data_IF_458908863296
#
_entry.id   IF_458908863296
#
_cell.length_a   1.000
_cell.length_b   1.000
_cell.length_c   1.000
_cell.angle_alpha   90.00
_cell.angle_beta   90.00
_cell.angle_gamma   90.00
#
_symmetry.space_group_name_H-M   'P 1'
#
loop_
_entity.id
_entity.type
_entity.pdbx_description
1 polymer ?
#
# COMPACT_ATOMS: atom_id res chain seq x y z
N UNK A 1 -44.05 31.85 -1.51
CA UNK A 1 -42.85 31.78 -0.90
C UNK A 1 -42.38 30.96 0.55
N UNK A 2 -41.69 30.27 0.51
CA UNK A 2 -41.23 29.55 2.10
C UNK A 2 -41.01 30.37 2.66
N UNK A 3 -41.45 30.34 4.34
CA UNK A 3 -41.26 31.44 5.08
C UNK A 3 -39.59 31.36 5.63
N UNK A 4 -39.12 32.50 6.36
CA UNK A 4 -37.76 32.49 7.19
C UNK A 4 -37.59 31.18 7.82
N UNK A 5 -38.91 31.07 8.77
CA UNK A 5 -38.64 29.58 9.37
C UNK A 5 -38.92 28.45 8.73
N UNK A 6 -39.20 28.30 7.69
CA UNK A 6 -38.87 27.00 6.95
C UNK A 6 -37.28 26.99 6.79
N UNK A 7 -36.96 27.95 5.93
CA UNK A 7 -35.13 28.00 5.89
C UNK A 7 -34.72 27.25 7.15
N UNK A 8 -34.76 28.18 7.89
CA UNK A 8 -33.79 27.62 9.33
C UNK A 8 -33.85 26.60 9.66
N UNK A 9 -35.50 26.20 10.05
CA UNK A 9 -35.16 24.42 9.96
C UNK A 9 -34.62 23.72 9.22
N UNK A 10 -34.93 23.46 8.47
CA UNK A 10 -33.99 23.06 6.82
C UNK A 10 -32.27 23.66 6.72
N UNK A 11 -31.98 24.32 7.06
CA UNK A 11 -30.40 24.71 7.44
C UNK A 11 -29.87 23.87 8.96
N UNK A 12 -30.79 23.89 9.99
CA UNK A 12 -30.50 23.66 11.33
C UNK A 12 -30.47 22.09 11.08
N UNK A 13 -31.59 21.57 10.58
CA UNK A 13 -31.77 20.15 10.20
C UNK A 13 -30.49 19.68 9.58
N UNK A 14 -29.88 20.18 8.50
CA UNK A 14 -29.19 20.18 7.38
C UNK A 14 -28.26 20.21 8.26
N UNK A 15 -27.37 21.26 8.98
CA UNK A 15 -26.10 21.10 9.47
C UNK A 15 -25.83 20.03 10.99
N UNK A 16 -26.75 19.74 11.37
CA UNK A 16 -27.36 18.40 12.71
C UNK A 16 -26.84 17.22 11.84
N UNK A 17 -27.32 17.20 10.67
CA UNK A 17 -27.15 16.07 10.13
C UNK A 17 -25.75 15.43 9.39
N UNK A 18 -24.81 17.38 8.61
CA UNK A 18 -23.57 17.41 7.96
C UNK A 18 -22.85 17.12 9.80
N UNK A 19 -22.72 17.80 10.41
CA UNK A 19 -21.66 17.84 11.58
C UNK A 19 -22.18 16.46 12.41
N UNK A 20 -22.99 16.31 12.68
CA UNK A 20 -23.74 15.31 14.01
C UNK A 20 -23.28 13.63 13.27
N UNK A 21 -23.51 13.47 12.05
CA UNK A 21 -23.27 12.00 11.53
C UNK A 21 -21.51 11.93 11.62
N UNK A 22 -20.33 12.58 11.37
CA UNK A 22 -18.62 12.71 11.62
C UNK A 22 -18.86 12.54 13.01
N UNK A 23 -19.17 13.78 13.44
CA UNK A 23 -19.01 13.50 15.17
C UNK A 23 -19.27 12.27 16.06
N UNK A 24 -20.72 11.75 15.70
CA UNK A 24 -20.99 10.17 16.39
C UNK A 24 -20.13 9.41 15.43
N UNK A 25 -19.60 9.33 14.16
CA UNK A 25 -18.56 8.33 13.84
C UNK A 25 -17.42 8.65 15.00
N UNK A 26 -16.98 9.52 14.93
CA UNK A 26 -15.73 10.23 15.75
C UNK A 26 -15.85 9.74 17.26
N UNK A 27 -17.07 10.08 17.50
CA UNK A 27 -17.34 9.41 19.36
C UNK A 27 -17.50 7.73 19.20
N UNK A 28 -17.95 6.56 18.41
CA UNK A 28 -17.92 5.71 18.63
C UNK A 28 -17.04 5.20 18.31
N UNK A 29 -16.20 5.52 17.11
CA UNK A 29 -15.20 4.53 16.51
C UNK A 29 -13.90 4.41 17.38
N UNK A 30 -13.53 3.20 18.05
CA UNK A 30 -11.99 3.71 18.86
C UNK A 30 -11.07 4.36 18.79
N UNK A 31 -10.15 4.12 19.69
CA UNK A 31 -8.75 4.84 18.70
C UNK A 31 -7.93 3.74 18.65
N UNK A 32 -6.71 3.84 17.97
CA UNK A 32 -5.60 2.79 17.66
C UNK A 32 -4.76 1.98 18.71
N UNK A 33 -4.77 2.86 20.16
CA UNK A 33 -4.41 2.34 21.04
C UNK A 33 -5.38 1.32 21.95
N UNK A 34 -6.76 2.15 21.99
CA UNK A 34 -7.92 1.15 22.34
C UNK A 34 -7.93 -0.19 22.09
N UNK A 35 -7.92 0.08 20.53
CA UNK A 35 -7.91 -1.29 19.55
C UNK A 35 -6.89 -2.35 19.60
N UNK A 36 -5.69 -1.29 19.82
CA UNK A 36 -4.45 -2.28 20.41
C UNK A 36 -4.40 -2.86 21.98
N UNK A 37 -5.00 -2.31 22.80
CA UNK A 37 -5.32 -3.13 24.18
C UNK A 37 -6.07 -4.26 24.24
N UNK A 38 -7.10 -4.11 23.02
CA UNK A 38 -8.12 -5.39 22.34
C UNK A 38 -7.60 -6.40 22.15
N UNK A 39 -6.46 -6.39 21.35
CA UNK A 39 -5.74 -7.41 20.72
C UNK A 39 -4.92 -8.05 21.62
N UNK A 40 -5.59 -9.54 20.83
CA UNK A 40 -4.12 -10.85 21.41
C UNK A 40 -2.81 -10.66 21.60
N UNK A 41 -2.29 -10.90 22.35
CA UNK A 41 -0.68 -10.81 22.59
C UNK A 41 0.07 -11.37 21.70
N UNK A 42 -0.16 -12.36 20.88
CA UNK A 42 0.34 -12.22 19.57
C UNK A 42 0.19 -11.19 18.37
N UNK A 43 -0.77 -10.64 18.21
CA UNK A 43 -0.98 -9.25 17.34
C UNK A 43 -0.69 -8.31 17.63
N UNK A 44 -0.81 -8.22 18.79
CA UNK A 44 0.10 -6.88 19.65
C UNK A 44 1.49 -6.84 18.98
N UNK A 45 2.38 -7.66 19.40
CA UNK A 45 3.58 -8.08 18.66
C UNK A 45 3.68 -8.03 16.84
N UNK A 46 2.70 -8.15 16.24
CA UNK A 46 2.94 -7.93 15.18
C UNK A 46 2.46 -6.71 14.68
N UNK A 47 1.60 -6.15 15.33
CA UNK A 47 1.21 -4.86 15.28
C UNK A 47 2.68 -3.78 15.13
N UNK A 48 3.38 -4.23 16.15
CA UNK A 48 4.17 -3.44 16.35
C UNK A 48 5.65 -3.41 15.44
N UNK A 49 5.85 -4.98 15.74
CA UNK A 49 6.89 -4.89 14.27
C UNK A 49 6.46 -4.74 12.93
N UNK A 50 5.41 -4.59 12.14
CA UNK A 50 5.00 -4.17 11.15
C UNK A 50 4.79 -2.69 10.72
N UNK A 51 4.76 -1.94 11.86
CA UNK A 51 4.15 -0.71 12.19
C UNK A 51 5.12 0.41 11.20
N UNK A 52 6.56 0.54 11.26
CA UNK A 52 7.37 1.05 10.06
C UNK A 52 7.34 0.49 8.61
N UNK A 53 6.52 -0.88 8.82
CA UNK A 53 6.98 -1.39 7.19
C UNK A 53 5.08 -0.81 6.70
N UNK A 54 4.06 -0.90 7.74
CA UNK A 54 2.81 -0.14 6.68
C UNK A 54 3.19 0.94 6.58
N UNK A 55 4.21 2.14 7.49
CA UNK A 55 4.19 3.34 7.54
C UNK A 55 5.06 3.29 5.94
N UNK A 56 6.02 2.94 5.57
CA UNK A 56 7.20 2.97 4.43
C UNK A 56 5.94 2.19 3.42
N UNK A 57 5.05 1.62 3.27
CA UNK A 57 4.40 0.95 2.93
C UNK A 57 3.13 1.81 1.98
N UNK A 58 2.62 2.88 2.78
CA UNK A 58 2.07 3.63 2.50
C UNK A 58 2.46 5.24 2.41
N UNK A 59 3.87 5.53 2.61
CA UNK A 59 4.64 6.63 1.61
C UNK A 59 4.89 6.25 0.31
N UNK A 60 5.47 5.19 0.18
CA UNK A 60 5.47 4.80 -1.32
C UNK A 60 3.96 4.46 -1.87
N UNK A 61 2.94 4.02 -1.63
CA UNK A 61 1.64 4.44 -2.12
C UNK A 61 1.27 5.38 -2.69
N UNK A 62 1.22 6.27 -1.78
CA UNK A 62 1.11 8.03 -1.88
C UNK A 62 2.25 8.62 -2.93
N UNK A 63 3.36 7.78 -3.30
CA UNK A 63 4.24 8.84 -3.91
C UNK A 63 3.80 8.16 -5.18
N UNK A 64 3.32 6.46 -5.69
CA UNK A 64 3.05 6.54 -6.91
C UNK A 64 1.39 6.94 -7.22
N UNK A 65 0.69 7.22 -6.12
CA UNK A 65 -0.19 8.20 -6.47
C UNK A 65 -0.27 8.76 -6.94
N UNK A 66 0.94 10.21 -6.66
CA UNK A 66 1.51 11.43 -6.86
C UNK A 66 2.03 11.42 -8.32
N UNK A 67 2.42 10.82 -8.54
CA UNK A 67 3.18 10.34 -9.74
C UNK A 67 2.29 9.93 -11.34
N UNK A 68 1.23 8.72 -10.64
CA UNK A 68 0.52 8.53 -11.74
C UNK A 68 -0.37 9.82 -11.79
N UNK A 69 -1.06 10.19 -10.76
CA UNK A 69 -1.69 11.60 -11.18
C UNK A 69 -1.33 12.75 -11.89
N UNK A 70 0.00 13.21 -11.93
CA UNK A 70 0.71 13.82 -13.32
C UNK A 70 0.62 13.21 -14.91
N UNK A 71 0.21 12.16 -14.75
CA UNK A 71 -0.66 11.67 -16.00
C UNK A 71 -1.16 11.63 -16.91
N UNK A 72 -1.83 12.37 -17.89
CA UNK A 72 -3.30 12.00 -18.05
C UNK A 72 -4.18 10.78 -18.30
N UNK A 73 -2.95 9.97 -18.56
CA UNK A 73 -3.47 8.14 -18.22
C UNK A 73 -4.46 8.46 -16.88
N UNK A 74 -5.48 7.26 -16.87
CA UNK A 74 -6.49 7.07 -16.00
C UNK A 74 -5.55 6.39 -14.76
N UNK A 75 -5.80 6.31 -13.94
CA UNK A 75 -4.60 5.56 -12.46
C UNK A 75 -4.80 4.25 -12.69
N UNK A 76 -5.95 3.61 -13.00
CA UNK A 76 -5.95 2.14 -13.09
C UNK A 76 -4.98 1.36 -14.29
N UNK A 77 -4.65 2.26 -15.63
CA UNK A 77 -3.89 2.29 -16.51
C UNK A 77 -2.16 2.48 -16.33
N UNK A 78 -2.20 3.81 -15.84
CA UNK A 78 -0.65 4.00 -15.38
C UNK A 78 -0.02 2.55 -14.05
N UNK A 79 -1.43 2.20 -13.17
CA UNK A 79 -0.77 1.53 -12.75
C UNK A 79 -0.66 -0.23 -13.08
N UNK A 80 -1.18 -0.78 -14.07
CA UNK A 80 -1.31 -1.65 -15.02
C UNK A 80 0.00 -1.10 -15.61
N UNK A 81 0.59 -0.46 -16.30
CA UNK A 81 1.62 -0.09 -16.81
C UNK A 81 2.98 -0.52 -15.53
N UNK A 82 2.76 0.00 -14.46
CA UNK A 82 3.87 0.07 -13.27
C UNK A 82 3.95 -0.88 -13.04
N UNK A 83 2.55 -2.24 -13.11
CA UNK A 83 2.82 -3.40 -12.67
C UNK A 83 3.14 -4.61 -13.25
N UNK A 84 3.04 -4.39 -14.71
CA UNK A 84 3.84 -4.98 -16.01
C UNK A 84 5.17 -4.71 -16.07
N UNK A 85 5.76 -3.51 -15.98
CA UNK A 85 7.59 -3.26 -15.47
C UNK A 85 7.70 -4.11 -14.75
N UNK A 86 7.10 -3.92 -13.33
CA UNK A 86 7.44 -4.24 -12.21
C UNK A 86 7.99 -6.14 -12.67
N UNK A 87 6.89 -6.62 -13.28
CA UNK A 87 6.88 -8.06 -13.54
C UNK A 87 7.95 -8.61 -14.28
N UNK A 88 8.35 -7.77 -15.58
CA UNK A 88 9.18 -7.58 -16.45
C UNK A 88 10.66 -7.88 -15.60
N UNK A 89 10.25 -7.06 -14.89
CA UNK A 89 12.46 -6.89 -13.89
C UNK A 89 12.42 -7.60 -12.86
N UNK A 90 11.36 -8.46 -12.52
CA UNK A 90 11.39 -9.61 -11.46
C UNK A 90 11.69 -10.54 -12.44
N UNK A 91 11.26 -10.55 -13.92
CA UNK A 91 11.81 -11.77 -14.94
C UNK A 91 13.06 -11.53 -14.99
N UNK A 92 13.65 -10.67 -15.27
CA UNK A 92 14.83 -10.22 -15.63
C UNK A 92 15.72 -10.88 -14.79
N UNK A 93 15.84 -10.24 -13.36
CA UNK A 93 16.06 -10.59 -12.59
C UNK A 93 16.22 -12.09 -12.64
N UNK A 94 15.43 -13.13 -12.23
CA UNK A 94 15.34 -14.47 -12.42
C UNK A 94 16.30 -15.29 -13.61
N UNK A 95 16.13 -14.20 -14.87
CA UNK A 95 16.92 -14.97 -15.82
C UNK A 95 18.69 -14.57 -15.72
N UNK A 96 18.68 -13.36 -15.13
CA UNK A 96 20.19 -12.97 -15.25
C UNK A 96 21.10 -13.81 -13.85
N UNK A 97 20.27 -14.17 -12.69
CA UNK A 97 20.55 -15.42 -11.55
C UNK A 97 20.65 -16.29 -12.17
N UNK A 98 20.04 -17.19 -12.86
CA UNK A 98 19.85 -18.69 -14.04
C UNK A 98 21.02 -18.50 -14.55
N UNK A 99 21.45 -17.78 -15.50
CA UNK A 99 22.52 -17.72 -16.18
C UNK A 99 24.29 -17.36 -15.33
N UNK A 100 23.85 -16.52 -14.36
CA UNK A 100 25.11 -16.20 -12.99
C UNK A 100 25.32 -17.72 -12.91
N UNK A 101 24.52 -18.62 -12.17
CA UNK A 101 24.51 -20.22 -11.85
C UNK A 101 25.01 -20.97 -13.11
N UNK A 102 24.50 -21.07 -14.22
CA UNK A 102 25.51 -21.52 -15.31
C UNK A 102 26.42 -21.01 -15.67
N UNK A 103 26.76 -19.92 -15.19
CA UNK A 103 28.35 -19.75 -15.93
C UNK A 103 29.43 -19.66 -14.71
N UNK A 104 28.43 -20.31 -13.22
CA UNK A 104 29.44 -20.98 -12.50
C UNK A 104 29.79 -22.05 -12.32
N UNK A 105 28.71 -23.19 -12.56
CA UNK A 105 28.83 -24.30 -12.76
C UNK A 105 29.50 -25.02 -14.08
N UNK A 106 29.73 -24.38 -15.32
CA UNK A 106 30.71 -24.09 -16.52
C UNK A 106 32.02 -24.03 -16.14
N UNK A 107 32.35 -22.68 -15.20
CA UNK A 107 33.34 -22.75 -14.53
C UNK A 107 34.29 -23.94 -13.72
N UNK A 108 33.45 -24.04 -12.97
CA UNK A 108 33.67 -25.42 -11.90
C UNK A 108 33.57 -26.72 -12.58
N UNK A 109 32.53 -27.08 -13.67
CA UNK A 109 32.96 -28.08 -14.62
C UNK A 109 34.40 -27.82 -15.16
N UNK A 110 35.02 -27.00 -15.44
CA UNK A 110 36.70 -26.45 -16.31
C UNK A 110 37.52 -26.41 -15.43
N UNK A 111 37.34 -26.28 -14.18
CA UNK A 111 37.98 -26.39 -13.22
C UNK A 111 38.82 -28.41 -12.74
N UNK A 112 37.44 -28.56 -12.80
CA UNK A 112 37.46 -30.39 -12.44
C UNK A 112 38.20 -31.36 -13.41
N UNK A 113 37.50 -30.97 -15.01
CA UNK A 113 38.52 -31.31 -16.25
C UNK A 113 39.93 -30.97 -16.02
N UNK A 114 40.66 -29.80 -16.20
CA UNK A 114 41.74 -29.58 -15.72
C UNK A 114 42.36 -30.09 -14.76
N UNK A 115 42.21 -30.25 -13.84
CA UNK A 115 42.21 -31.48 -12.51
C UNK A 115 42.74 -32.21 -13.00
N UNK A 116 42.22 -32.80 -13.69
CA UNK A 116 41.59 -34.57 -13.98
C UNK A 116 43.11 -35.00 -15.41
N UNK A 117 43.46 -34.16 -15.74
CA UNK A 117 44.64 -34.73 -16.69
C UNK A 117 46.59 -33.84 -16.20
#
# INVERSE_FOLDING_TARGET
MPSAQTYVKAISAGAFLCIGGPALVWYVTPTEEELFQRYSPELQKKALAGREQRQKDFDAFVTQLKEASRSDKPIWTAQKELDAKRSEREQQLRRDERDAYAAESRRRQAEIRSSAE
#
